data_IF_310108981655
#
_entry.id   IF_310108981655
#
_cell.length_a   1.000
_cell.length_b   1.000
_cell.length_c   1.000
_cell.angle_alpha   90.00
_cell.angle_beta   90.00
_cell.angle_gamma   90.00
#
_symmetry.space_group_name_H-M   'P 1'
#
loop_
_entity.id
_entity.type
_entity.pdbx_description
1 polymer ?
#
# COMPACT_ATOMS: atom_id res chain seq x y z
N UNK A 1 -11.67 -9.25 -13.85
CA UNK A 1 -11.74 -9.28 -12.68
C UNK A 1 -10.81 -7.88 -12.13
N UNK A 2 -11.62 -6.42 -11.76
CA UNK A 2 -10.43 -4.92 -11.40
C UNK A 2 -10.82 -5.19 -10.08
N UNK A 3 -9.35 -5.58 -9.57
CA UNK A 3 -8.87 -5.39 -8.11
C UNK A 3 -9.05 -4.16 -7.73
N UNK A 4 -8.89 -2.90 -8.41
CA UNK A 4 -8.80 -1.76 -8.09
C UNK A 4 -9.47 -0.86 -7.38
N UNK A 5 -10.00 -0.95 -6.40
CA UNK A 5 -10.89 0.16 -5.42
C UNK A 5 -10.21 -0.79 -3.83
N UNK A 6 -9.06 -1.47 -3.16
CA UNK A 6 -8.55 -1.16 -1.82
C UNK A 6 -8.01 0.08 -0.74
N UNK A 7 -9.18 0.10 0.03
CA UNK A 7 -8.23 1.83 0.62
C UNK A 7 -6.56 0.93 0.58
N UNK A 8 -6.06 2.41 0.35
CA UNK A 8 -4.94 2.43 0.82
C UNK A 8 -4.09 2.37 2.37
N UNK A 9 -4.99 3.31 3.28
CA UNK A 9 -5.19 2.52 4.88
C UNK A 9 -5.23 1.59 4.99
N UNK A 10 -5.91 0.76 4.47
CA UNK A 10 -6.41 -0.84 5.20
C UNK A 10 -5.19 -1.51 4.94
N UNK A 11 -4.44 -0.80 3.48
CA UNK A 11 -3.28 -2.18 2.98
C UNK A 11 -2.33 -2.25 4.13
N UNK A 12 -2.02 -1.30 4.65
CA UNK A 12 -0.72 -0.98 5.64
C UNK A 12 -0.97 -1.40 6.95
N UNK A 13 -2.62 -1.55 7.16
CA UNK A 13 -3.18 -2.09 8.32
C UNK A 13 -2.87 -3.55 8.46
N UNK A 14 -4.05 -3.68 7.56
CA UNK A 14 -3.76 -6.00 6.93
C UNK A 14 -2.26 -6.21 7.29
N UNK A 15 -1.38 -5.41 6.38
CA UNK A 15 -0.13 -5.68 6.45
C UNK A 15 0.25 -6.10 7.57
N UNK A 16 0.09 -5.38 8.63
CA UNK A 16 0.57 -5.55 9.69
C UNK A 16 0.59 -6.53 10.77
N UNK A 17 -1.35 -6.83 10.37
CA UNK A 17 -1.97 -7.67 10.77
C UNK A 17 -1.60 -8.96 10.96
N UNK A 18 -1.44 -9.27 9.53
CA UNK A 18 -0.96 -10.12 8.80
C UNK A 18 0.70 -10.74 8.92
N UNK A 19 1.38 -9.69 9.45
CA UNK A 19 3.32 -9.93 9.86
C UNK A 19 3.47 -9.83 8.73
N UNK A 20 3.17 -9.36 7.58
CA UNK A 20 3.66 -9.15 6.01
C UNK A 20 4.77 -8.30 5.99
N UNK A 21 5.97 -8.69 5.02
CA UNK A 21 6.48 -7.05 4.90
C UNK A 21 6.16 -6.29 3.92
N UNK A 22 6.80 -5.61 3.06
CA UNK A 22 6.54 -4.57 1.65
C UNK A 22 5.90 -5.54 0.93
N UNK A 23 7.42 -6.57 0.30
CA UNK A 23 7.64 -7.57 -0.42
C UNK A 23 6.70 -8.26 -0.69
N UNK A 24 5.99 -9.33 0.61
CA UNK A 24 5.29 -10.64 0.59
C UNK A 24 3.37 -9.64 0.34
N UNK A 25 3.28 -8.56 0.79
CA UNK A 25 1.94 -7.92 0.20
C UNK A 25 1.84 -7.36 -1.28
N UNK A 26 3.16 -7.66 -1.56
CA UNK A 26 3.59 -6.98 -3.60
C UNK A 26 3.38 -7.80 -4.25
N UNK A 27 4.23 -8.92 -3.83
CA UNK A 27 3.32 -10.46 -4.35
C UNK A 27 2.17 -11.45 -4.31
N UNK A 28 1.42 -11.12 -3.21
CA UNK A 28 0.28 -11.38 -3.37
C UNK A 28 -0.64 -10.37 -3.57
N UNK A 29 -0.15 -9.02 -3.74
CA UNK A 29 -0.95 -8.13 -4.62
C UNK A 29 -0.74 -8.35 -6.44
N UNK A 30 0.08 -8.51 -6.44
CA UNK A 30 0.63 -8.62 -7.99
C UNK A 30 1.43 -7.48 -8.17
N UNK A 31 2.01 -6.63 -7.40
CA UNK A 31 2.32 -4.91 -7.51
C UNK A 31 3.79 -5.17 -7.17
N UNK A 32 4.45 -4.40 -7.36
CA UNK A 32 5.63 -3.66 -7.59
C UNK A 32 5.87 -3.36 -5.94
N UNK A 33 6.84 -3.93 -5.00
CA UNK A 33 7.37 -3.55 -3.58
C UNK A 33 7.64 -2.09 -3.69
N UNK A 34 8.04 -1.33 -4.60
CA UNK A 34 8.69 -0.10 -4.92
C UNK A 34 6.90 0.97 -4.74
N UNK A 35 6.26 0.41 -5.69
CA UNK A 35 5.03 1.18 -5.67
C UNK A 35 3.98 0.94 -4.22
N UNK A 36 4.04 -0.14 -3.55
CA UNK A 36 3.62 0.10 -2.00
C UNK A 36 4.53 0.20 -0.85
N UNK A 37 6.00 0.66 -1.29
CA UNK A 37 6.53 1.51 -0.39
C UNK A 37 6.31 3.30 -0.92
N UNK A 38 6.03 3.27 -1.96
CA UNK A 38 5.53 4.63 -2.03
C UNK A 38 4.00 4.99 -1.19
N UNK A 39 3.30 4.53 -1.71
CA UNK A 39 1.65 4.30 -1.32
C UNK A 39 1.78 4.40 0.41
N UNK A 40 2.64 4.11 1.05
CA UNK A 40 2.79 3.88 2.41
C UNK A 40 3.45 4.91 2.92
N UNK A 41 4.43 5.62 2.36
CA UNK A 41 4.72 7.21 2.46
C UNK A 41 3.99 7.94 2.64
N UNK A 42 3.22 7.95 1.44
CA UNK A 42 2.34 8.83 0.78
C UNK A 42 1.09 9.08 2.18
N UNK A 43 0.88 7.71 2.40
CA UNK A 43 -0.35 7.83 3.91
C UNK A 43 0.49 8.20 4.89
N UNK A 44 1.80 8.11 5.25
CA UNK A 44 2.43 8.72 6.64
C UNK A 44 2.77 9.90 6.95
N UNK A 45 2.75 10.95 5.20
CA UNK A 45 3.16 11.88 5.07
C UNK A 45 1.95 12.78 4.31
N UNK A 46 0.84 12.81 5.11
CA UNK A 46 0.01 13.37 4.32
C UNK A 46 -0.06 14.77 3.62
N UNK A 47 1.26 15.52 4.35
CA UNK A 47 1.71 16.72 3.80
C UNK A 47 2.06 17.02 2.37
N UNK A 48 2.43 15.72 1.68
CA UNK A 48 2.21 15.61 0.26
C UNK A 48 0.90 15.46 -0.35
N UNK A 49 0.25 16.42 -0.56
CA UNK A 49 -1.13 16.95 -1.11
C UNK A 49 -0.65 16.56 -2.74
N UNK A 50 -0.86 15.13 -3.35
CA UNK A 50 -0.96 14.52 -4.77
C UNK A 50 -2.51 15.61 -5.18
N UNK A 51 -2.14 16.53 -5.74
CA UNK A 51 -3.06 17.21 -6.75
C UNK A 51 -4.43 17.65 -6.62
N UNK A 52 -4.57 19.07 -6.67
CA UNK A 52 -5.68 19.38 -7.36
C UNK A 52 -5.22 19.61 -8.76
#
# INVERSE_FOLDING_TARGET
MDVRHRSVVNMKRLRKERRWSQETLAEEAGLDRTYISGIERVVKNPTVTVAG
#
